data_IF_041490288422
#
_entry.id   IF_041490288422
#
_cell.length_a   1.000
_cell.length_b   1.000
_cell.length_c   1.000
_cell.angle_alpha   90.00
_cell.angle_beta   90.00
_cell.angle_gamma   90.00
#
_symmetry.space_group_name_H-M   'P 1'
#
loop_
_entity.id
_entity.type
_entity.pdbx_description
1 polymer ?
#
# COMPACT_ATOMS: atom_id res chain seq x y z
N UNK A 1 -39.21 17.01 54.21
CA UNK A 1 -39.67 17.10 52.30
C UNK A 1 -38.23 16.60 51.77
N UNK A 2 -38.05 15.54 51.60
CA UNK A 2 -36.81 15.23 50.36
C UNK A 2 -36.59 15.97 49.25
N UNK A 3 -36.13 16.38 48.66
CA UNK A 3 -35.72 17.04 47.71
C UNK A 3 -34.55 15.95 46.83
N UNK A 4 -35.16 14.80 45.76
CA UNK A 4 -34.18 14.01 44.56
C UNK A 4 -33.35 14.83 43.74
N UNK A 5 -32.46 14.99 43.84
CA UNK A 5 -31.28 15.48 42.85
C UNK A 5 -31.03 14.13 41.31
N UNK A 6 -31.68 14.83 40.55
CA UNK A 6 -31.43 13.20 39.90
C UNK A 6 -30.17 14.51 38.86
N UNK A 7 -28.90 13.30 39.13
CA UNK A 7 -27.58 13.23 38.32
C UNK A 7 -28.13 12.53 36.90
N UNK A 8 -27.70 13.53 35.98
CA UNK A 8 -28.20 12.83 34.83
C UNK A 8 -26.43 12.36 34.28
N UNK A 9 -25.98 11.64 33.94
CA UNK A 9 -24.65 11.50 33.23
C UNK A 9 -24.83 11.32 32.01
N UNK A 10 -24.01 12.33 31.38
CA UNK A 10 -23.45 12.15 30.14
C UNK A 10 -22.13 11.59 29.86
N UNK A 11 -22.62 10.36 29.07
CA UNK A 11 -21.39 9.53 28.52
C UNK A 11 -21.39 10.23 27.10
N UNK A 12 -20.19 11.35 26.95
CA UNK A 12 -19.25 10.91 25.91
C UNK A 12 -18.82 9.92 25.76
N UNK A 13 -18.93 9.40 24.05
CA UNK A 13 -18.67 8.55 23.57
C UNK A 13 -17.54 8.63 22.52
N UNK A 14 -16.56 8.77 22.75
CA UNK A 14 -15.28 8.79 22.06
C UNK A 14 -15.23 8.17 20.51
N UNK A 15 -15.86 8.14 19.35
CA UNK A 15 -15.62 7.91 18.77
C UNK A 15 -14.38 8.06 18.05
N UNK A 16 -13.41 7.06 18.48
CA UNK A 16 -11.78 6.57 17.88
C UNK A 16 -12.17 6.43 16.33
N UNK A 17 -11.71 7.44 15.39
CA UNK A 17 -11.66 6.96 13.42
C UNK A 17 -10.17 6.04 13.95
N UNK A 18 -10.39 4.65 13.61
CA UNK A 18 -9.14 4.35 13.54
C UNK A 18 -8.72 4.06 11.90
N UNK A 19 -7.72 5.42 12.15
CA UNK A 19 -6.70 5.15 10.86
C UNK A 19 -6.04 3.62 10.04
N UNK A 20 -6.70 3.40 9.56
CA UNK A 20 -6.47 1.86 8.75
C UNK A 20 -5.07 2.02 8.79
N UNK A 21 -3.95 0.87 9.30
CA UNK A 21 -2.97 0.54 9.20
C UNK A 21 -2.91 0.07 7.89
N UNK A 22 -2.10 0.01 6.56
CA UNK A 22 -1.82 -0.74 5.32
C UNK A 22 -1.56 -2.20 5.81
N UNK A 23 -1.94 -3.09 5.55
CA UNK A 23 -1.53 -4.47 5.81
C UNK A 23 -1.31 -5.19 4.47
N UNK A 24 0.00 -5.38 4.79
CA UNK A 24 0.69 -6.84 3.24
C UNK A 24 0.71 -7.94 3.96
N UNK A 25 0.19 -9.04 3.36
CA UNK A 25 0.09 -10.14 3.11
C UNK A 25 0.77 -10.96 2.36
N UNK A 26 1.99 -12.01 2.59
CA UNK A 26 2.79 -12.44 1.87
C UNK A 26 2.24 -13.64 1.12
N UNK A 27 1.06 -13.43 0.07
CA UNK A 27 0.89 -14.42 -0.61
C UNK A 27 0.80 -15.69 -1.37
N UNK A 28 2.43 -15.54 -1.59
CA UNK A 28 3.29 -16.59 -2.40
C UNK A 28 4.67 -16.41 -2.28
N UNK A 29 5.74 -17.13 -2.51
CA UNK A 29 6.87 -17.47 -2.78
C UNK A 29 6.76 -18.24 -3.49
N UNK A 30 8.04 -18.28 -4.59
CA UNK A 30 8.20 -18.73 -5.42
C UNK A 30 10.11 -18.99 -5.62
N UNK A 31 11.03 -20.24 -5.52
CA UNK A 31 12.01 -20.25 -5.15
C UNK A 31 12.22 -20.26 -6.66
N UNK A 32 14.05 -19.78 -6.77
CA UNK A 32 14.10 -19.37 -7.92
C UNK A 32 15.32 -20.96 -8.63
N UNK A 33 16.27 -20.42 -7.15
CA UNK A 33 17.45 -21.51 -7.17
C UNK A 33 17.43 -22.69 -5.98
N UNK A 34 18.28 -23.39 -5.74
CA UNK A 34 18.35 -24.04 -4.43
C UNK A 34 19.30 -23.21 -3.43
N UNK A 35 19.65 -21.95 -3.79
CA UNK A 35 20.55 -21.33 -2.44
C UNK A 35 19.63 -20.70 -1.83
N UNK A 36 18.18 -20.63 -1.89
CA UNK A 36 17.59 -19.81 -1.41
C UNK A 36 16.75 -18.85 -1.66
N UNK A 37 17.51 -18.12 -2.92
CA UNK A 37 16.70 -17.01 -3.65
C UNK A 37 15.14 -17.37 -3.94
N UNK A 38 14.35 -16.74 -3.96
CA UNK A 38 12.91 -16.19 -3.89
C UNK A 38 12.24 -14.96 -4.93
N UNK A 39 11.44 -15.08 -5.34
CA UNK A 39 10.14 -14.44 -5.92
C UNK A 39 9.24 -14.02 -5.07
N UNK A 40 9.21 -13.11 -4.31
CA UNK A 40 8.12 -13.06 -2.78
C UNK A 40 7.04 -12.25 -3.66
N UNK A 41 5.27 -12.31 -3.56
CA UNK A 41 4.35 -11.85 -3.60
C UNK A 41 3.67 -11.68 -2.33
N UNK A 42 3.11 -10.11 -2.73
CA UNK A 42 2.55 -9.36 -1.02
C UNK A 42 1.34 -9.18 -1.73
N UNK A 43 0.36 -9.06 -1.05
CA UNK A 43 -1.09 -8.37 -1.44
C UNK A 43 -0.76 -7.40 -0.17
N UNK A 44 -1.35 -6.13 -1.12
CA UNK A 44 -1.03 -4.81 -0.23
C UNK A 44 -2.83 -4.41 -0.37
N UNK A 45 -3.32 -4.21 0.50
CA UNK A 45 -4.81 -2.97 0.78
C UNK A 45 -4.33 -1.84 0.68
N UNK A 46 -5.08 -0.88 -0.21
CA UNK A 46 -4.80 0.17 -0.12
C UNK A 46 -5.63 1.20 1.15
N UNK A 47 -5.10 2.02 2.65
CA UNK A 47 -5.98 2.45 3.60
C UNK A 47 -6.71 3.02 3.49
N UNK A 48 -6.97 4.08 2.38
CA UNK A 48 -8.08 5.04 1.92
C UNK A 48 -9.27 4.73 1.13
N UNK A 49 -8.69 3.23 0.34
CA UNK A 49 -9.64 3.27 -1.10
C UNK A 49 -9.93 1.24 -0.53
N UNK A 50 -10.97 0.75 0.01
CA UNK A 50 -11.73 -0.32 0.01
C UNK A 50 -11.91 -1.12 -1.25
N UNK A 51 -12.38 -2.27 -1.45
CA UNK A 51 -12.28 -2.81 -3.11
C UNK A 51 -11.31 -2.77 -4.22
N UNK A 52 -10.03 -2.27 -3.86
CA UNK A 52 -8.60 -2.62 -4.70
C UNK A 52 -7.42 -3.20 -3.43
N UNK A 53 -7.12 -4.11 -4.49
CA UNK A 53 -6.05 -4.97 -3.95
C UNK A 53 -4.59 -4.62 -5.36
N UNK A 54 -3.58 -4.56 -4.71
CA UNK A 54 -2.57 -4.64 -5.33
C UNK A 54 -1.68 -5.59 -5.27
N UNK A 55 -0.99 -6.41 -5.79
CA UNK A 55 -0.08 -7.33 -5.51
C UNK A 55 1.73 -7.02 -6.11
N UNK A 56 2.27 -6.71 -5.38
CA UNK A 56 3.81 -6.17 -5.39
C UNK A 56 4.57 -7.95 -5.76
N UNK A 57 5.28 -7.64 -6.57
CA UNK A 57 6.45 -8.65 -6.78
C UNK A 57 7.60 -8.19 -6.46
N UNK A 58 8.70 -9.05 -6.20
CA UNK A 58 10.36 -8.62 -5.79
C UNK A 58 11.24 -10.05 -5.51
N UNK A 59 12.44 -9.45 -5.61
CA UNK A 59 12.97 -10.27 -5.38
C UNK A 59 14.20 -10.45 -3.73
N UNK A 60 13.75 -11.67 -3.53
CA UNK A 60 14.40 -12.06 -1.82
C UNK A 60 15.22 -12.65 -1.90
N UNK A 61 17.07 -12.34 -1.85
CA UNK A 61 17.84 -13.22 -1.86
C UNK A 61 18.06 -14.33 -0.25
N UNK A 62 18.39 -15.26 -0.78
CA UNK A 62 18.98 -16.26 0.60
C UNK A 62 20.15 -15.78 1.60
N UNK A 63 19.96 -16.22 2.51
CA UNK A 63 21.25 -15.99 3.34
C UNK A 63 22.61 -16.13 3.22
N UNK A 64 22.52 -16.92 2.27
CA UNK A 64 23.44 -18.05 2.26
C UNK A 64 24.27 -16.82 1.06
N UNK A 65 23.79 -16.41 -0.07
CA UNK A 65 23.50 -15.39 -0.91
C UNK A 65 24.32 -14.32 -0.72
N UNK A 66 24.00 -13.56 0.15
CA UNK A 66 24.39 -12.23 0.87
C UNK A 66 25.23 -12.83 1.63
N UNK A 67 25.64 -13.94 2.58
CA UNK A 67 27.49 -13.75 2.90
C UNK A 67 27.90 -13.98 1.91
N UNK A 68 28.27 -14.42 0.85
CA UNK A 68 28.85 -15.20 0.13
C UNK A 68 29.43 -13.74 -0.64
N UNK A 69 28.54 -12.68 -0.97
CA UNK A 69 28.92 -11.74 -1.91
C UNK A 69 28.77 -10.02 -1.16
N UNK A 70 28.67 -10.50 0.47
CA UNK A 70 29.31 -9.34 1.23
C UNK A 70 28.10 -7.87 0.87
N UNK A 71 27.09 -8.35 0.17
CA UNK A 71 25.81 -7.28 0.09
C UNK A 71 24.81 -7.48 1.30
N UNK A 72 24.44 -6.90 2.43
CA UNK A 72 23.89 -6.78 3.27
C UNK A 72 22.90 -6.24 2.97
N UNK A 73 22.71 -5.26 2.38
CA UNK A 73 21.73 -4.65 1.66
C UNK A 73 21.45 -4.14 0.36
N UNK A 74 20.47 -4.97 0.02
CA UNK A 74 19.96 -5.35 -1.30
C UNK A 74 19.32 -4.40 -2.06
N UNK A 75 19.41 -3.78 -2.99
CA UNK A 75 18.64 -2.89 -4.09
C UNK A 75 17.64 -3.63 -4.33
N UNK A 76 16.56 -3.77 -4.00
CA UNK A 76 14.83 -4.05 -4.70
C UNK A 76 14.75 -4.03 -5.88
N UNK A 77 15.89 -3.78 -6.93
CA UNK A 77 15.84 -3.88 -8.46
C UNK A 77 15.13 -4.06 -9.13
N UNK A 78 14.00 -5.30 -8.87
CA UNK A 78 14.14 -5.82 -9.86
C UNK A 78 12.20 -5.98 -8.62
N UNK A 79 11.04 -5.04 -9.25
CA UNK A 79 10.01 -5.11 -8.93
C UNK A 79 8.96 -4.81 -9.55
N UNK A 80 7.48 -5.63 -9.24
CA UNK A 80 6.45 -5.52 -10.41
C UNK A 80 4.99 -5.13 -9.67
N UNK A 81 4.20 -4.50 -9.80
CA UNK A 81 3.03 -3.99 -9.13
C UNK A 81 1.92 -4.41 -10.04
N UNK A 82 0.39 -4.72 -10.07
CA UNK A 82 -0.54 -5.35 -10.28
C UNK A 82 -1.26 -5.06 -9.52
N UNK A 83 -2.36 -3.93 -9.81
CA UNK A 83 -3.90 -3.50 -9.01
C UNK A 83 -4.85 -4.06 -9.67
N UNK A 84 -6.38 -4.39 -8.98
CA UNK A 84 -6.99 -4.83 -9.29
C UNK A 84 -7.88 -4.48 -8.42
N UNK A 85 -9.59 -3.91 -8.86
CA UNK A 85 -11.08 -4.12 -8.30
C UNK A 85 -10.79 -5.48 -7.71
N UNK A 86 -11.21 -5.19 -6.29
CA UNK A 86 -11.52 -6.81 -5.63
C UNK A 86 -12.46 -6.85 -5.09
N UNK A 87 -13.66 -5.71 -5.03
CA UNK A 87 -14.99 -5.43 -4.42
C UNK A 87 -15.23 -4.24 -5.07
N UNK A 88 -16.57 -3.78 -4.33
CA UNK A 88 -17.35 -2.26 -4.66
C UNK A 88 -15.81 -1.55 -4.01
N UNK A 89 -15.99 -0.65 -4.83
CA UNK A 89 -15.02 1.06 -4.64
C UNK A 89 -15.39 1.90 -3.64
N UNK A 90 -14.76 1.90 -2.55
CA UNK A 90 -15.01 3.00 -1.92
C UNK A 90 -13.99 4.00 -1.21
N UNK A 91 -13.92 5.31 -1.85
CA UNK A 91 -12.77 6.27 -1.59
C UNK A 91 -13.18 7.18 -0.56
N UNK A 92 -12.29 6.97 0.57
CA UNK A 92 -12.34 7.70 1.49
C UNK A 92 -11.62 9.01 0.91
N UNK A 93 -10.79 9.41 1.62
CA UNK A 93 -9.97 10.80 2.07
C UNK A 93 -8.45 11.03 1.10
N UNK A 94 -8.54 10.87 0.10
CA UNK A 94 -7.31 10.64 -0.91
C UNK A 94 -6.49 12.12 -0.94
N UNK A 95 -5.32 12.09 -0.91
CA UNK A 95 -4.41 13.05 -1.43
C UNK A 95 -4.82 13.49 -2.99
N UNK A 96 -4.98 14.42 -3.49
CA UNK A 96 -5.06 14.92 -4.83
C UNK A 96 -4.16 15.67 -5.64
N UNK A 97 -3.56 16.01 -5.01
CA UNK A 97 -1.86 16.68 -5.39
C UNK A 97 -1.05 15.61 -6.70
N UNK A 98 -0.77 15.95 -7.74
CA UNK A 98 -0.04 15.42 -8.79
C UNK A 98 1.12 14.47 -8.05
N UNK A 99 1.74 15.14 -6.74
CA UNK A 99 3.04 14.40 -6.24
C UNK A 99 2.39 13.17 -5.76
N UNK A 100 1.17 12.95 -5.25
CA UNK A 100 0.60 11.91 -4.75
C UNK A 100 0.84 11.15 -3.55
N UNK A 101 0.06 10.32 -2.92
CA UNK A 101 -0.09 9.63 -1.82
C UNK A 101 0.73 8.66 -1.35
N UNK A 102 1.82 8.42 -0.31
CA UNK A 102 2.44 7.40 -0.11
C UNK A 102 1.11 6.35 0.92
N UNK A 103 0.61 5.12 0.10
CA UNK A 103 0.03 4.19 0.66
C UNK A 103 0.17 2.93 1.23
N UNK A 104 1.27 2.84 0.67
CA UNK A 104 2.30 1.72 1.60
C UNK A 104 3.79 2.34 2.24
N UNK A 105 3.67 1.77 3.36
CA UNK A 105 4.85 2.14 4.16
C UNK A 105 5.42 0.56 5.06
N UNK A 106 5.69 -0.27 4.37
CA UNK A 106 6.47 -1.60 5.56
C UNK A 106 7.14 -1.52 6.52
N UNK A 107 6.43 -0.94 7.60
CA UNK A 107 7.47 -1.07 8.97
C UNK A 107 7.94 -2.76 9.12
N UNK A 108 7.93 -3.67 8.66
CA UNK A 108 8.52 -4.88 9.12
C UNK A 108 9.25 -5.60 8.18
N UNK A 109 9.73 -5.08 6.91
CA UNK A 109 11.03 -5.93 6.43
C UNK A 109 12.23 -4.59 5.92
N UNK A 110 13.49 -5.32 6.00
CA UNK A 110 14.19 -4.60 5.87
C UNK A 110 14.28 -4.26 4.39
N UNK A 111 13.93 -4.95 3.46
CA UNK A 111 13.70 -4.65 1.75
C UNK A 111 12.41 -3.42 1.76
N UNK A 112 11.54 -3.39 2.46
CA UNK A 112 10.63 -2.53 2.30
C UNK A 112 11.18 -0.82 3.39
N UNK A 113 12.05 -0.40 3.66
CA UNK A 113 12.74 0.21 3.73
C UNK A 113 13.17 1.57 2.60
N UNK A 114 13.43 0.16 1.12
CA UNK A 114 13.59 0.81 -0.14
C UNK A 114 12.79 1.18 -1.02
N UNK A 115 11.36 0.15 -0.99
CA UNK A 115 10.38 0.26 -1.79
C UNK A 115 9.22 1.26 -1.29
N UNK A 116 8.55 1.64 -2.02
CA UNK A 116 7.34 2.56 -2.04
C UNK A 116 6.34 2.44 -2.84
N UNK A 117 4.99 2.71 -2.51
CA UNK A 117 3.92 2.47 -3.42
C UNK A 117 3.44 3.88 -3.25
N UNK A 118 3.17 4.72 -3.96
CA UNK A 118 2.67 5.88 -4.04
C UNK A 118 1.24 5.88 -5.00
N UNK A 119 -0.04 6.32 -4.53
CA UNK A 119 -1.06 6.56 -4.88
C UNK A 119 -1.41 7.99 -5.60
N UNK A 120 -2.15 7.84 -7.31
CA UNK A 120 -2.08 9.36 -7.83
C UNK A 120 -3.32 9.28 -8.15
N UNK A 121 -3.98 10.07 -7.73
CA UNK A 121 -5.77 10.06 -9.14
C UNK A 121 -5.23 10.89 -9.99
N UNK A 122 -5.74 10.26 -11.49
CA UNK A 122 -5.67 11.13 -12.56
C UNK A 122 -7.21 11.49 -12.76
N UNK A 123 -7.68 13.04 -12.54
CA UNK A 123 -8.88 13.14 -12.27
C UNK A 123 -9.39 13.16 -13.68
N UNK A 124 -8.47 13.43 -14.35
CA UNK A 124 -8.95 13.85 -16.23
C UNK A 124 -9.44 12.55 -17.28
N UNK A 125 -8.55 11.43 -16.59
CA UNK A 125 -9.01 10.35 -17.15
C UNK A 125 -9.89 9.38 -16.16
N UNK A 126 -10.36 9.81 -14.98
CA UNK A 126 -10.63 9.32 -13.83
C UNK A 126 -10.36 7.87 -13.46
N UNK A 127 -8.97 7.46 -13.26
CA UNK A 127 -8.25 6.83 -12.73
C UNK A 127 -7.34 6.68 -12.24
N UNK A 128 -7.19 5.83 -10.76
CA UNK A 128 -6.35 5.55 -9.72
C UNK A 128 -4.64 4.61 -10.55
N UNK A 129 -3.59 5.49 -10.12
CA UNK A 129 -2.52 5.45 -10.59
C UNK A 129 -1.43 4.51 -9.15
N UNK A 130 -1.42 3.32 -9.29
CA UNK A 130 -0.49 2.71 -8.58
C UNK A 130 1.20 2.83 -8.76
N UNK A 131 1.91 3.71 -8.37
CA UNK A 131 3.64 3.92 -8.42
C UNK A 131 4.27 2.96 -7.72
N UNK A 132 4.60 1.87 -8.21
CA UNK A 132 5.66 1.27 -7.08
C UNK A 132 7.35 1.14 -7.64
N UNK A 133 7.98 2.30 -6.78
CA UNK A 133 9.72 2.79 -7.00
C UNK A 133 10.56 2.35 -5.77
N UNK A 134 11.63 2.54 -6.06
CA UNK A 134 12.81 2.34 -5.03
C UNK A 134 13.39 3.98 -4.80
N UNK A 135 13.37 4.10 -3.53
CA UNK A 135 14.02 5.33 -2.57
C UNK A 135 15.40 5.91 -2.97
N UNK A 136 15.95 4.88 -3.43
CA UNK A 136 17.43 5.04 -3.71
C UNK A 136 17.71 5.01 -5.01
N UNK A 137 18.25 6.29 -5.66
CA UNK A 137 18.96 5.93 -7.24
C UNK A 137 19.84 5.13 -7.08
N UNK A 138 19.74 4.26 -7.94
CA UNK A 138 20.69 3.41 -8.43
C UNK A 138 21.43 3.20 -9.98
N UNK A 139 22.52 3.17 -10.32
CA UNK A 139 22.95 2.88 -11.75
C UNK A 139 21.97 4.19 -12.13
N UNK A 140 21.73 5.76 -11.74
CA UNK A 140 21.26 6.72 -12.92
C UNK A 140 20.11 6.45 -12.91
N UNK A 141 18.97 5.78 -12.00
CA UNK A 141 17.51 5.75 -12.40
C UNK A 141 17.06 4.81 -11.34
N UNK A 142 15.82 5.75 -10.61
CA UNK A 142 14.90 4.72 -9.60
C UNK A 142 14.10 3.76 -10.03
N UNK A 143 14.35 2.61 -9.56
CA UNK A 143 13.50 1.30 -10.41
C UNK A 143 12.31 1.29 -10.13
N UNK A 144 11.05 1.12 -10.77
CA UNK A 144 9.72 1.65 -10.68
C UNK A 144 8.95 0.61 -11.51
N UNK A 145 7.86 0.34 -11.10
CA UNK A 145 6.67 0.06 -11.83
C UNK A 145 5.42 0.68 -12.11
N UNK A 146 4.12 0.67 -12.78
CA UNK A 146 3.16 0.94 -12.67
C UNK A 146 2.02 0.26 -12.55
N UNK A 147 0.70 0.42 -12.07
CA UNK A 147 -0.72 -0.43 -12.94
C UNK A 147 -1.69 1.07 -12.20
N UNK A 148 -2.44 0.55 -13.05
CA UNK A 148 -3.89 1.82 -13.38
C UNK A 148 -5.02 0.84 -13.18
N UNK A 149 -5.98 1.32 -12.39
CA UNK A 149 -7.56 1.10 -12.37
C UNK A 149 -8.47 2.25 -12.72
N UNK A 150 -9.15 2.36 -13.62
CA UNK A 150 -9.82 2.47 -14.03
C UNK A 150 -11.21 2.73 -13.69
N UNK A 151 -11.83 4.42 -13.26
CA UNK A 151 -12.96 4.09 -12.13
C UNK A 151 -14.17 4.41 -13.24
N UNK A 152 -13.63 4.88 -14.82
CA UNK A 152 -14.45 5.46 -15.41
C UNK A 152 -15.61 3.96 -15.74
N UNK A 153 -16.97 4.25 -15.73
CA UNK A 153 -18.49 3.03 -15.67
C UNK A 153 -18.35 2.17 -14.86
N UNK A 154 -17.30 2.41 -13.23
CA UNK A 154 -17.71 1.81 -12.30
C UNK A 154 -18.79 2.47 -11.48
N UNK A 155 -19.06 1.32 -10.35
CA UNK A 155 -20.23 2.39 -8.99
C UNK A 155 -18.57 2.51 -8.21
N UNK A 156 -18.39 3.77 -8.13
CA UNK A 156 -17.62 3.85 -6.91
C UNK A 156 -18.08 4.97 -6.13
N UNK A 157 -18.39 5.00 -4.54
CA UNK A 157 -18.38 5.74 -3.81
C UNK A 157 -17.46 6.51 -3.29
N UNK A 158 -17.47 7.64 -3.40
CA UNK A 158 -16.47 9.04 -3.17
C UNK A 158 -17.54 9.38 -1.70
N UNK A 159 -16.54 9.68 -0.30
CA UNK A 159 -17.07 9.69 1.14
C UNK A 159 -17.24 10.88 1.02
N UNK A 160 -16.44 11.69 0.50
CA UNK A 160 -16.28 13.28 0.26
C UNK A 160 -16.95 13.94 -0.68
N UNK A 161 -17.53 13.13 -1.85
CA UNK A 161 -18.04 13.45 -3.30
C UNK A 161 -16.59 13.37 -3.87
N UNK A 162 -17.61 12.92 -5.17
CA UNK A 162 -16.05 13.00 -6.40
C UNK A 162 -15.20 14.44 -6.84
N UNK A 163 -14.23 14.46 -6.70
CA UNK A 163 -13.48 15.51 -7.42
C UNK A 163 -13.84 16.65 -8.57
#
# INVERSE_FOLDING_TARGET
MSGKILQAALAAGFLTAGAGVASADVVGKVGVDWIGNDIVVEAIADPKISGVTCHVTYFERGVIDRLKKGNWFEDPSNNAISCQQTGPVEIGDIDLSKEGEEVFRAGMSLIWKKLVVNRIYDKANDTLIYLVHTREVTEGSAKMAISTIPLYGQQVNWKNGKP
#
